data_IF_054923560559
#
_entry.id   IF_054923560559
#
_cell.length_a   1.000
_cell.length_b   1.000
_cell.length_c   1.000
_cell.angle_alpha   90.00
_cell.angle_beta   90.00
_cell.angle_gamma   90.00
#
_symmetry.space_group_name_H-M   'P 1'
#
loop_
_entity.id
_entity.type
_entity.pdbx_description
1 polymer ?
#
# COMPACT_ATOMS: atom_id res chain seq x y z
N UNK A 1 -15.38 -9.50 18.57
CA UNK A 1 -14.17 -9.21 18.62
C UNK A 1 -13.03 -9.07 17.95
N UNK A 2 -11.95 -8.13 17.54
CA UNK A 2 -10.89 -8.92 16.19
C UNK A 2 -9.73 -8.68 17.20
N UNK A 3 -9.09 -9.70 17.41
CA UNK A 3 -8.29 -9.13 18.92
C UNK A 3 -6.58 -9.65 17.75
N UNK A 4 -6.71 -9.96 16.45
CA UNK A 4 -5.70 -10.20 15.24
C UNK A 4 -6.47 -10.23 14.03
N UNK A 5 -5.27 -9.72 13.26
CA UNK A 5 -5.79 -9.92 11.96
C UNK A 5 -4.41 -10.30 11.33
N UNK A 6 -4.65 -11.23 10.16
CA UNK A 6 -3.43 -11.88 9.37
C UNK A 6 -3.69 -11.00 7.91
N UNK A 7 -2.43 -10.24 7.66
CA UNK A 7 -2.32 -9.55 6.22
C UNK A 7 -1.49 -10.28 5.44
N UNK A 8 -2.25 -10.74 3.94
CA UNK A 8 -1.91 -11.44 3.00
C UNK A 8 -1.52 -10.60 1.64
N UNK A 9 -0.56 -10.71 1.37
CA UNK A 9 -0.74 -9.94 -0.04
C UNK A 9 -0.76 -10.74 -1.07
N UNK A 10 -1.12 -10.37 -2.29
CA UNK A 10 -1.89 -10.81 -3.19
C UNK A 10 -0.83 -10.40 -3.93
N UNK A 11 -0.17 -11.37 -5.09
CA UNK A 11 0.58 -11.15 -6.07
C UNK A 11 0.28 -11.62 -7.01
N UNK A 12 -0.11 -10.56 -7.97
CA UNK A 12 -0.68 -10.68 -9.76
C UNK A 12 0.53 -11.77 -10.25
N UNK A 13 0.09 -13.28 -10.81
CA UNK A 13 1.80 -13.48 -10.93
C UNK A 13 1.27 -13.03 -12.79
N UNK A 14 0.24 -12.49 -13.28
CA UNK A 14 1.10 -11.45 -14.51
C UNK A 14 1.23 -10.35 -14.02
N UNK A 15 1.06 -10.16 -13.90
CA UNK A 15 1.90 -8.38 -12.86
C UNK A 15 3.53 -8.94 -12.81
N UNK A 16 3.63 -9.63 -12.15
CA UNK A 16 5.11 -10.30 -12.09
C UNK A 16 5.81 -10.69 -13.12
N UNK A 17 5.28 -11.27 -14.41
CA UNK A 17 5.38 -11.50 -15.50
C UNK A 17 5.58 -10.79 -16.52
N UNK A 18 4.98 -9.78 -16.63
CA UNK A 18 4.88 -8.52 -17.59
C UNK A 18 5.52 -7.41 -17.00
N UNK A 19 6.22 -7.44 -15.48
CA UNK A 19 7.01 -6.69 -15.16
C UNK A 19 6.18 -4.83 -14.71
N UNK A 20 4.70 -4.91 -15.09
CA UNK A 20 4.07 -3.66 -14.96
C UNK A 20 3.45 -3.76 -13.48
N UNK A 21 4.34 -2.80 -13.05
CA UNK A 21 3.81 -2.52 -11.85
C UNK A 21 2.80 -1.78 -11.58
N UNK A 22 1.83 -2.36 -10.71
CA UNK A 22 0.51 -2.20 -10.61
C UNK A 22 0.43 -2.06 -9.38
N UNK A 23 -0.75 -1.41 -8.40
CA UNK A 23 -0.83 -1.51 -6.86
C UNK A 23 -0.61 -2.89 -5.84
N UNK A 24 -0.16 -2.42 -5.31
CA UNK A 24 0.19 -3.36 -3.92
C UNK A 24 -1.23 -3.76 -3.47
N UNK A 25 -2.01 -4.71 -3.74
CA UNK A 25 -3.10 -5.71 -3.25
C UNK A 25 -2.53 -6.39 -2.13
N UNK A 26 -3.46 -6.39 -0.99
CA UNK A 26 -3.98 -7.10 0.18
C UNK A 26 -4.78 -7.65 0.89
N UNK A 27 -4.72 -8.80 1.35
CA UNK A 27 -6.20 -9.55 1.95
C UNK A 27 -6.10 -9.39 3.57
N UNK A 28 -7.07 -9.26 4.29
CA UNK A 28 -7.03 -8.66 5.79
C UNK A 28 -7.46 -9.70 6.18
N UNK A 29 -7.29 -10.74 7.03
CA UNK A 29 -7.94 -11.33 7.59
C UNK A 29 -8.36 -11.46 8.77
N UNK A 30 -9.37 -12.68 9.48
CA UNK A 30 -9.22 -12.92 11.00
C UNK A 30 -8.68 -14.28 10.73
N UNK A 31 -8.23 -14.97 12.07
CA UNK A 31 -7.42 -16.23 12.46
C UNK A 31 -8.38 -17.30 11.94
N UNK A 32 -9.55 -16.82 11.67
CA UNK A 32 -10.20 -18.07 10.80
C UNK A 32 -9.97 -18.52 9.30
N UNK A 33 -9.48 -17.27 8.94
CA UNK A 33 -9.27 -17.44 7.74
C UNK A 33 -10.05 -16.99 6.69
N UNK A 34 -11.00 -16.15 6.95
CA UNK A 34 -12.18 -15.08 7.14
C UNK A 34 -11.77 -13.81 5.92
N UNK A 35 -11.73 -13.51 4.42
CA UNK A 35 -11.41 -12.23 4.09
C UNK A 35 -12.53 -11.13 5.55
N UNK A 36 -12.28 -10.09 6.10
CA UNK A 36 -12.49 -8.85 6.91
C UNK A 36 -12.74 -7.56 6.15
N UNK A 37 -11.38 -7.54 5.63
CA UNK A 37 -11.28 -6.29 4.20
C UNK A 37 -10.46 -6.27 3.54
N UNK A 38 -10.45 -5.54 2.91
CA UNK A 38 -9.39 -5.68 1.64
C UNK A 38 -8.25 -4.10 1.42
N UNK A 39 -7.02 -4.13 1.11
CA UNK A 39 -6.53 -2.59 0.95
C UNK A 39 -5.82 -3.23 -0.44
N UNK A 40 -5.69 -1.85 -1.00
CA UNK A 40 -5.06 -1.45 -2.46
C UNK A 40 -4.20 -0.09 -2.69
N UNK A 41 -3.03 -0.36 -2.80
CA UNK A 41 -2.14 1.01 -2.71
C UNK A 41 -2.54 1.75 -3.90
N UNK A 42 -2.64 2.92 -4.03
CA UNK A 42 -3.50 3.57 -5.32
C UNK A 42 -2.33 4.42 -6.05
N UNK A 43 -0.71 4.11 -5.72
CA UNK A 43 -0.09 4.83 -6.11
C UNK A 43 1.40 3.83 -6.11
N UNK A 44 1.78 3.47 -7.57
CA UNK A 44 2.66 2.66 -7.96
C UNK A 44 3.38 2.86 -9.93
N UNK A 45 4.44 3.74 -9.72
CA UNK A 45 5.35 3.82 -10.96
C UNK A 45 6.64 4.41 -10.76
N UNK A 46 6.65 5.07 -9.86
CA UNK A 46 7.89 6.32 -9.84
C UNK A 46 8.54 6.23 -8.03
N UNK A 47 9.31 4.93 -7.90
CA UNK A 47 10.67 5.20 -7.14
C UNK A 47 11.45 4.09 -6.47
N UNK A 48 11.37 3.06 -7.57
CA UNK A 48 11.90 1.25 -6.30
C UNK A 48 13.58 1.17 -6.98
N UNK A 49 13.88 2.38 -7.76
CA UNK A 49 15.50 2.66 -8.02
C UNK A 49 15.89 3.80 -7.33
N UNK A 50 15.18 4.68 -6.59
CA UNK A 50 16.06 5.58 -5.53
C UNK A 50 15.73 6.13 -4.59
N UNK A 51 14.63 5.87 -4.19
CA UNK A 51 14.03 5.84 -2.49
C UNK A 51 13.11 5.54 -2.13
N UNK A 52 13.73 4.04 -2.29
CA UNK A 52 12.89 2.92 -1.65
C UNK A 52 12.27 2.98 -0.34
N UNK A 53 12.94 3.66 0.29
CA UNK A 53 12.35 4.05 1.81
C UNK A 53 11.51 5.02 2.19
N UNK A 54 11.63 5.87 1.31
CA UNK A 54 11.01 7.19 1.30
C UNK A 54 9.70 7.43 0.68
N UNK A 55 9.73 6.46 -0.09
CA UNK A 55 8.18 6.80 -0.67
C UNK A 55 6.85 7.26 -0.52
N UNK A 56 6.49 8.34 -1.10
CA UNK A 56 4.90 8.18 -0.87
C UNK A 56 3.98 7.26 -1.28
N UNK A 57 3.07 6.87 -0.53
CA UNK A 57 2.13 5.57 -1.16
C UNK A 57 0.74 6.41 -0.29
N UNK A 58 -0.70 5.50 -1.15
CA UNK A 58 -1.56 5.72 -0.30
C UNK A 58 -2.21 4.47 -0.12
N UNK A 59 -2.81 4.09 0.82
CA UNK A 59 -3.85 2.71 1.07
C UNK A 59 -4.96 2.70 1.31
N UNK A 60 -5.88 2.54 0.53
CA UNK A 60 -7.17 2.53 0.60
C UNK A 60 -7.93 1.22 0.88
N UNK A 61 -8.47 0.83 2.48
CA UNK A 61 -8.94 -0.33 2.60
C UNK A 61 -10.22 -0.17 2.88
N UNK A 62 -11.36 -1.58 1.93
CA UNK A 62 -12.18 -1.53 2.40
C UNK A 62 -13.09 -2.38 2.58
N UNK A 63 -14.10 -2.50 3.35
CA UNK A 63 -15.34 -3.63 3.62
C UNK A 63 -15.68 -4.75 2.44
N UNK A 64 -15.75 -5.56 2.61
CA UNK A 64 -16.74 -6.77 2.34
C UNK A 64 -17.93 -6.38 1.17
N UNK A 65 -18.15 -5.57 1.14
CA UNK A 65 -19.15 -3.93 0.25
C UNK A 65 -18.43 -3.44 -0.64
N UNK A 66 -17.24 -3.38 -0.33
CA UNK A 66 -16.46 -2.38 -0.92
C UNK A 66 -16.45 -0.53 -0.84
N UNK A 67 -17.13 -0.54 0.33
CA UNK A 67 -17.40 0.73 1.08
C UNK A 67 -15.78 0.77 1.80
N UNK A 68 -15.27 2.08 1.37
CA UNK A 68 -13.73 2.26 1.83
C UNK A 68 -14.14 2.73 3.25
N UNK A 69 -13.32 2.04 4.29
CA UNK A 69 -13.58 2.30 5.66
C UNK A 69 -12.29 2.99 6.70
N UNK A 70 -10.99 2.88 5.61
CA UNK A 70 -9.74 3.15 6.23
C UNK A 70 -8.82 4.12 5.41
N UNK A 71 -8.32 5.20 5.09
CA UNK A 71 -7.60 5.90 3.73
C UNK A 71 -6.33 6.39 4.96
N UNK A 72 -4.88 5.30 4.35
CA UNK A 72 -3.44 5.65 4.81
C UNK A 72 -2.72 6.35 4.07
N UNK A 73 -2.73 7.44 4.55
CA UNK A 73 -1.48 8.45 3.50
C UNK A 73 0.07 8.65 4.20
N UNK A 74 0.69 7.91 3.90
CA UNK A 74 1.95 8.37 3.72
C UNK A 74 2.56 9.09 2.71
N UNK A 75 2.88 10.91 3.13
CA UNK A 75 3.56 11.41 2.40
C UNK A 75 5.05 10.85 1.58
N UNK A 76 5.16 11.59 0.80
CA UNK A 76 6.73 11.72 0.47
C UNK A 76 7.68 12.17 1.88
N UNK A 77 8.66 11.39 2.26
CA UNK A 77 9.59 11.36 3.28
C UNK A 77 10.84 11.53 2.81
N UNK A 78 11.43 12.13 2.05
CA UNK A 78 12.70 12.45 1.23
C UNK A 78 13.97 13.05 2.35
N UNK A 79 14.45 12.17 2.60
CA UNK A 79 15.56 12.67 4.02
C UNK A 79 16.81 13.15 3.02
N UNK A 80 17.18 13.11 1.77
CA UNK A 80 18.24 13.41 1.39
C UNK A 80 18.73 14.70 0.96
N UNK A 81 19.91 14.93 0.93
CA UNK A 81 20.45 16.51 0.75
C UNK A 81 20.70 17.22 -0.83
N UNK A 82 20.82 15.86 -1.60
CA UNK A 82 20.73 15.75 -2.88
C UNK A 82 19.82 16.29 -3.58
N UNK A 83 18.08 16.01 -2.97
CA UNK A 83 17.14 16.08 -4.27
C UNK A 83 16.40 16.99 -3.13
N UNK A 84 15.86 19.11 -3.86
CA UNK A 84 14.95 19.72 -3.67
C UNK A 84 13.84 19.39 -2.65
N UNK A 85 13.80 18.33 -1.67
CA UNK A 85 12.17 17.75 -0.99
C UNK A 85 12.05 19.23 0.16
N UNK A 86 12.44 20.43 -0.05
CA UNK A 86 11.42 21.25 0.52
C UNK A 86 10.66 22.14 1.04
N UNK A 87 9.32 20.85 -0.02
CA UNK A 87 7.83 20.66 0.29
C UNK A 87 7.45 20.53 1.18
N UNK A 88 7.85 19.70 2.79
CA UNK A 88 7.21 19.12 2.93
C UNK A 88 6.30 19.65 4.45
N UNK A 89 4.87 19.71 4.36
CA UNK A 89 4.30 20.68 5.63
C UNK A 89 4.85 19.53 6.48
N UNK A 90 4.46 19.68 7.50
CA UNK A 90 4.68 19.45 8.95
C UNK A 90 3.40 18.79 9.30
#
# INVERSE_FOLDING_TARGET
QLDQIIIHQQVDLLEAVLGTETSSKYEIKNPLGQRVYFAVEENGCFDRKLCSPLRAFTISIADNAGREVIRVIRPLRCTSCCFPCFLQEV
#
